data_IF_341836574194
#
_entry.id   IF_341836574194
#
_cell.length_a   1.000
_cell.length_b   1.000
_cell.length_c   1.000
_cell.angle_alpha   90.00
_cell.angle_beta   90.00
_cell.angle_gamma   90.00
#
_symmetry.space_group_name_H-M   'P 1'
#
loop_
_entity.id
_entity.type
_entity.pdbx_description
1 polymer ?
#
# COMPACT_ATOMS: atom_id res chain seq x y z
N UNK A 1 -7.36 -3.80 -22.74
CA UNK A 1 -6.80 -2.24 -22.24
C UNK A 1 -5.76 -3.48 -20.69
N UNK A 2 -4.32 -2.78 -21.80
CA UNK A 2 -3.34 -3.19 -21.34
C UNK A 2 -3.20 -2.09 -19.88
N UNK A 3 -3.61 -2.58 -18.49
CA UNK A 3 -3.41 -1.25 -17.40
C UNK A 3 -1.41 -1.36 -17.34
N UNK A 4 -1.08 -0.24 -18.01
CA UNK A 4 -0.05 0.51 -17.05
C UNK A 4 0.11 0.16 -16.08
N UNK A 5 0.22 -0.74 -15.38
CA UNK A 5 0.54 -0.76 -13.39
C UNK A 5 1.50 -0.20 -13.66
N UNK A 6 1.21 1.13 -13.00
CA UNK A 6 2.50 1.80 -12.14
C UNK A 6 2.78 1.70 -10.82
N UNK A 7 3.76 1.52 -10.31
CA UNK A 7 4.47 0.89 -9.40
C UNK A 7 5.53 1.76 -8.72
N UNK A 8 5.27 2.14 -7.37
CA UNK A 8 6.44 2.64 -6.46
C UNK A 8 7.12 1.72 -5.98
N UNK A 9 8.58 1.60 -5.54
CA UNK A 9 9.15 1.28 -4.62
C UNK A 9 9.31 1.39 -3.35
N UNK A 10 9.35 0.64 -2.37
CA UNK A 10 9.15 0.67 -0.97
C UNK A 10 10.14 -0.18 -0.14
N UNK A 11 11.41 0.47 0.52
CA UNK A 11 12.04 -0.49 1.58
C UNK A 11 11.43 -0.38 2.35
N UNK A 12 10.99 -1.39 3.26
CA UNK A 12 10.82 -1.46 4.42
C UNK A 12 11.90 -1.78 5.65
N UNK A 13 11.21 -1.03 6.66
CA UNK A 13 11.75 -0.61 8.10
C UNK A 13 11.73 -2.38 8.84
N UNK A 14 12.78 -2.97 9.70
CA UNK A 14 12.90 -3.30 10.62
C UNK A 14 11.44 -3.18 11.80
N UNK A 15 10.66 -4.17 11.80
CA UNK A 15 9.42 -4.62 12.55
C UNK A 15 8.47 -3.61 12.01
N UNK A 16 8.50 -2.97 10.69
CA UNK A 16 7.32 -2.44 9.96
C UNK A 16 6.12 -3.01 9.76
N UNK A 17 4.82 -2.78 9.53
CA UNK A 17 3.47 -3.42 9.38
C UNK A 17 2.75 -3.14 8.02
N UNK A 18 2.28 -3.86 7.08
CA UNK A 18 1.06 -3.64 6.58
C UNK A 18 0.37 -2.68 6.59
N UNK A 19 -0.24 -2.76 7.68
CA UNK A 19 -1.34 -1.61 7.72
C UNK A 19 -0.37 -0.02 7.68
N UNK A 20 0.35 0.10 8.33
CA UNK A 20 1.38 1.11 8.39
C UNK A 20 1.63 1.93 6.87
N UNK A 21 2.39 0.86 6.04
CA UNK A 21 2.69 0.94 4.47
C UNK A 21 1.55 1.21 3.40
N UNK A 22 0.49 0.68 3.69
CA UNK A 22 -1.08 1.06 3.37
C UNK A 22 -1.21 2.57 3.87
N UNK A 23 -1.61 3.09 4.89
CA UNK A 23 -1.68 4.04 5.40
C UNK A 23 -1.02 5.21 4.94
N UNK A 24 0.61 5.08 4.60
CA UNK A 24 1.54 6.10 4.06
C UNK A 24 1.04 6.22 2.48
N UNK A 25 0.76 5.05 1.85
CA UNK A 25 0.82 5.74 0.53
C UNK A 25 -0.86 5.45 -0.12
N UNK A 26 -1.84 5.29 0.77
CA UNK A 26 -3.18 5.24 0.24
C UNK A 26 -4.37 6.19 1.40
N UNK A 27 -3.90 6.54 2.55
CA UNK A 27 -4.16 7.07 3.86
C UNK A 27 -5.20 6.15 4.03
N UNK A 28 -5.72 5.20 3.83
CA UNK A 28 -6.43 3.37 4.01
C UNK A 28 -5.55 2.53 4.42
N UNK A 29 -5.43 2.62 5.95
CA UNK A 29 -4.72 1.24 6.44
C UNK A 29 -5.28 -0.18 6.36
N UNK A 30 -6.95 0.18 5.93
CA UNK A 30 -7.12 -1.50 5.39
C UNK A 30 -6.54 -1.65 3.62
N UNK A 31 -6.24 -0.90 3.10
CA UNK A 31 -5.39 -0.59 1.88
C UNK A 31 -4.37 -1.93 1.30
N UNK A 32 -4.03 -2.75 2.40
CA UNK A 32 -2.57 -3.10 2.30
C UNK A 32 -2.88 -4.61 1.17
N UNK A 33 -4.13 -4.78 1.49
CA UNK A 33 -4.73 -5.98 0.17
C UNK A 33 -3.94 -6.21 -0.90
N UNK A 34 -3.94 -4.98 -1.64
CA UNK A 34 -3.72 -5.01 -2.57
C UNK A 34 -1.76 -4.75 -2.74
N UNK A 35 -1.49 -4.21 -2.21
CA UNK A 35 0.07 -4.31 -1.71
C UNK A 35 0.55 -6.01 -1.57
N UNK A 36 0.13 -6.38 -0.62
CA UNK A 36 -0.32 -7.89 -0.70
C UNK A 36 -0.47 -8.52 -2.20
N UNK A 37 -0.93 -8.37 -3.12
CA UNK A 37 -1.27 -9.09 -4.11
C UNK A 37 -0.42 -8.93 -5.31
N UNK A 38 0.20 -7.65 -5.33
CA UNK A 38 1.81 -7.39 -6.22
C UNK A 38 2.73 -8.07 -5.69
N UNK A 39 2.86 -8.13 -4.47
CA UNK A 39 4.11 -9.02 -3.80
C UNK A 39 3.80 -10.78 -3.34
N UNK A 40 3.26 -11.10 -4.27
CA UNK A 40 3.26 -12.92 -3.98
C UNK A 40 4.19 -13.27 -3.25
N UNK A 41 5.10 -12.83 -3.83
CA UNK A 41 7.03 -13.73 -3.71
C UNK A 41 6.99 -13.27 -1.79
N UNK A 42 6.48 -12.25 -1.08
CA UNK A 42 6.59 -11.99 0.03
C UNK A 42 5.87 -12.48 1.29
N UNK A 43 6.11 -13.34 2.28
CA UNK A 43 5.25 -13.70 3.40
C UNK A 43 4.58 -12.59 3.70
N UNK A 44 2.97 -12.80 4.19
CA UNK A 44 2.02 -12.55 4.85
C UNK A 44 2.71 -12.29 6.40
N UNK A 45 3.15 -11.89 6.66
CA UNK A 45 3.27 -11.62 8.48
C UNK A 45 2.75 -10.47 9.02
N UNK A 46 2.42 -10.25 9.97
CA UNK A 46 2.24 -9.19 11.10
C UNK A 46 3.30 -8.32 11.26
N UNK A 47 4.27 -8.87 11.51
CA UNK A 47 5.41 -7.49 10.86
C UNK A 47 6.40 -7.93 9.82
N UNK A 48 6.60 -7.25 9.11
CA UNK A 48 8.11 -7.29 8.06
C UNK A 48 9.97 -6.89 8.38
N UNK A 49 10.50 -8.09 8.42
CA UNK A 49 11.82 -7.58 8.29
C UNK A 49 12.08 -6.24 7.50
N UNK A 50 13.27 -5.65 8.02
CA UNK A 50 13.95 -4.57 7.28
C UNK A 50 14.45 -4.80 5.76
N UNK A 51 14.20 -4.39 5.02
CA UNK A 51 15.40 -4.72 3.47
C UNK A 51 14.54 -5.19 2.51
N UNK A 52 13.00 -5.91 3.03
CA UNK A 52 12.63 -5.99 1.69
C UNK A 52 12.11 -4.62 1.11
N UNK A 53 12.05 -5.39 -0.28
CA UNK A 53 11.56 -4.35 -1.56
C UNK A 53 10.54 -4.91 -1.91
N UNK A 54 9.40 -3.87 -1.93
CA UNK A 54 7.72 -4.18 -2.24
C UNK A 54 7.87 -3.12 -3.14
N UNK A 55 6.61 -3.54 -4.41
CA UNK A 55 5.89 -2.72 -5.60
C UNK A 55 4.75 -2.51 -4.72
N UNK A 56 4.69 -0.90 -4.96
CA UNK A 56 3.43 -0.64 -4.27
C UNK A 56 2.63 -0.14 -5.16
N UNK A 57 1.62 -0.52 -5.72
CA UNK A 57 0.53 -0.13 -6.90
C UNK A 57 0.04 1.20 -6.43
N UNK A 58 0.33 2.05 -7.83
CA UNK A 58 -0.76 3.30 -7.86
C UNK A 58 -1.86 3.13 -8.50
N UNK A 59 -2.90 3.69 -7.39
CA UNK A 59 -4.07 3.64 -7.93
C UNK A 59 -4.65 4.94 -8.23
N UNK A 60 -5.77 5.13 -8.98
CA UNK A 60 -6.59 6.75 -8.96
C UNK A 60 -6.79 7.37 -7.86
N UNK A 61 -7.20 8.53 -6.87
CA UNK A 61 -7.41 8.60 -6.10
C UNK A 61 -8.73 8.66 -6.12
N UNK A 62 -9.99 8.46 -6.99
CA UNK A 62 -11.37 8.02 -7.11
C UNK A 62 -11.51 6.75 -6.70
N UNK A 63 -10.50 5.95 -6.85
CA UNK A 63 -10.52 4.85 -5.95
C UNK A 63 -10.23 4.27 -4.43
N UNK A 64 -9.89 5.44 -4.30
CA UNK A 64 -10.18 5.50 -2.79
C UNK A 64 -11.31 6.78 -2.27
N UNK A 65 -11.94 5.97 -1.24
CA UNK A 65 -13.60 6.73 -1.41
C UNK A 65 -12.94 6.81 0.24
N UNK A 66 -12.25 8.52 0.34
CA UNK A 66 -12.36 9.58 1.39
C UNK A 66 -13.40 9.75 1.72
N UNK A 67 -13.78 9.10 2.41
CA UNK A 67 -15.48 10.34 3.14
C UNK A 67 -14.39 11.50 3.89
N UNK A 68 -14.05 12.50 2.58
CA UNK A 68 -13.70 13.44 3.13
C UNK A 68 -14.27 14.19 4.08
N UNK A 69 -14.06 15.04 5.24
CA UNK A 69 -14.69 15.65 6.45
C UNK A 69 -14.86 16.95 5.86
N UNK A 70 -16.16 17.35 6.38
CA UNK A 70 -16.53 18.19 5.64
C UNK A 70 -16.18 19.73 5.59
N UNK A 71 -15.17 19.71 6.38
CA UNK A 71 -14.63 20.97 6.03
C UNK A 71 -13.05 21.24 5.36
N UNK A 72 -13.24 20.72 4.44
CA UNK A 72 -12.53 20.12 3.19
C UNK A 72 -13.09 20.44 1.91
N UNK A 73 -14.44 20.72 2.15
CA UNK A 73 -15.10 21.11 0.66
C UNK A 73 -14.76 22.05 0.40
#
# INVERSE_FOLDING_TARGET
>A
MSDNSIFLEHITTEGERWDHIAWRYYADPVGYGRIVLANPHVAVTPVLPGGLRLAIPVIDVSDVTEELPPWLR
#
